data_IF_734429077879
#
_entry.id   IF_734429077879
#
_cell.length_a   1.000
_cell.length_b   1.000
_cell.length_c   1.000
_cell.angle_alpha   90.00
_cell.angle_beta   90.00
_cell.angle_gamma   90.00
#
_symmetry.space_group_name_H-M   'P 1'
#
loop_
_entity.id
_entity.type
_entity.pdbx_description
1 polymer ?
#
# COMPACT_ATOMS: atom_id res chain seq x y z
N UNK A 1 -0.85 0.48 40.61
CA UNK A 1 -1.78 0.40 39.72
C UNK A 1 -1.13 -0.59 38.58
N UNK A 2 -0.81 -2.32 38.53
CA UNK A 2 -0.38 -2.85 38.09
C UNK A 2 -1.44 -3.52 36.73
N UNK A 3 -2.06 -2.67 36.00
CA UNK A 3 -3.32 -2.97 35.11
C UNK A 3 -3.17 -2.96 33.63
N UNK A 4 -1.57 -2.16 32.93
CA UNK A 4 -1.02 -2.45 31.78
C UNK A 4 -1.12 -3.43 31.25
N UNK A 5 -0.09 -4.54 31.80
CA UNK A 5 0.40 -5.05 31.37
C UNK A 5 -0.77 -6.45 30.36
N UNK A 6 -1.35 -6.89 31.88
CA UNK A 6 -2.51 -7.83 31.51
C UNK A 6 -3.56 -7.79 30.06
N UNK A 7 -3.85 -6.48 30.36
CA UNK A 7 -4.92 -6.17 28.92
C UNK A 7 -4.10 -6.39 27.62
N UNK A 8 -2.38 -5.41 27.45
CA UNK A 8 -1.92 -5.83 26.80
C UNK A 8 -1.58 -7.54 25.85
N UNK A 9 -1.29 -8.31 27.05
CA UNK A 9 -0.95 -9.87 26.84
C UNK A 9 -2.49 -10.24 26.32
N UNK A 10 -3.79 -10.07 26.84
CA UNK A 10 -4.86 -10.63 26.37
C UNK A 10 -5.26 -10.32 24.36
N UNK A 11 -4.64 -9.09 24.55
CA UNK A 11 -4.78 -8.21 22.74
C UNK A 11 -4.35 -9.25 22.34
N UNK A 12 -2.67 -9.11 22.74
CA UNK A 12 -1.73 -9.70 22.11
C UNK A 12 -1.80 -11.50 21.00
N UNK A 13 -2.74 -12.17 22.38
CA UNK A 13 -3.29 -13.69 22.17
C UNK A 13 -4.04 -13.52 21.46
N UNK A 14 -4.94 -12.66 21.47
CA UNK A 14 -6.48 -12.67 20.52
C UNK A 14 -6.15 -12.41 19.14
N UNK A 15 -4.75 -11.44 18.57
CA UNK A 15 -3.93 -10.79 17.51
C UNK A 15 -3.75 -12.51 16.97
N UNK A 16 -2.92 -12.97 17.89
CA UNK A 16 -1.96 -14.56 17.53
C UNK A 16 -3.11 -15.23 17.24
N UNK A 17 -4.09 -15.59 18.07
CA UNK A 17 -5.44 -16.49 17.93
C UNK A 17 -5.72 -16.26 16.40
N UNK A 18 -6.21 -15.14 15.90
CA UNK A 18 -6.90 -15.11 14.79
C UNK A 18 -6.09 -14.78 13.36
N UNK A 19 -4.85 -14.48 13.62
CA UNK A 19 -4.04 -14.54 12.44
C UNK A 19 -3.99 -16.29 12.24
N UNK A 20 -3.64 -17.11 13.74
CA UNK A 20 -3.34 -18.62 13.17
C UNK A 20 -4.78 -19.24 12.79
N UNK A 21 -6.40 -18.81 13.46
CA UNK A 21 -7.03 -19.49 12.41
C UNK A 21 -7.41 -18.84 11.17
N UNK A 22 -6.79 -17.66 10.61
CA UNK A 22 -6.92 -17.26 9.36
C UNK A 22 -5.91 -18.44 8.70
N UNK A 23 -4.69 -18.04 9.31
CA UNK A 23 -3.59 -19.54 8.42
C UNK A 23 -4.53 -20.74 7.65
N UNK A 24 -5.10 -21.18 9.38
CA UNK A 24 -5.47 -22.50 9.56
C UNK A 24 -6.67 -22.90 8.05
N UNK A 25 -7.62 -21.62 8.15
CA UNK A 25 -8.84 -21.61 7.36
C UNK A 25 -8.09 -21.80 5.42
N UNK A 26 -7.13 -20.91 5.42
CA UNK A 26 -6.45 -20.91 3.97
C UNK A 26 -5.95 -22.51 3.86
N UNK A 27 -5.61 -22.70 4.77
CA UNK A 27 -4.69 -24.75 4.54
C UNK A 27 -5.91 -25.37 3.71
N UNK A 28 -7.23 -24.85 4.94
CA UNK A 28 -8.33 -25.58 4.10
C UNK A 28 -8.94 -25.08 2.58
N UNK A 29 -8.40 -24.18 2.39
CA UNK A 29 -9.56 -23.65 1.18
C UNK A 29 -8.61 -24.17 -0.26
N UNK A 30 -7.77 -24.57 -0.09
CA UNK A 30 -6.37 -24.74 -0.87
C UNK A 30 -7.15 -25.49 -2.32
N UNK A 31 -8.37 -25.75 -2.35
CA UNK A 31 -8.44 -26.41 -3.57
C UNK A 31 -9.55 -25.82 -4.06
N UNK A 32 -9.91 -24.73 -4.19
CA UNK A 32 -10.63 -23.74 -5.12
C UNK A 32 -9.68 -22.49 -5.23
N UNK A 33 -9.82 -22.78 -6.88
CA UNK A 33 -9.25 -21.36 -7.81
C UNK A 33 -8.44 -20.43 -7.84
N UNK A 34 -7.33 -20.78 -8.57
CA UNK A 34 -5.93 -19.77 -8.69
C UNK A 34 -7.24 -18.46 -9.15
N UNK A 35 -7.52 -17.72 -8.50
CA UNK A 35 -7.98 -16.18 -8.90
C UNK A 35 -6.31 -16.26 -9.74
N UNK A 36 -6.54 -15.57 -10.76
CA UNK A 36 -5.46 -14.37 -11.57
C UNK A 36 -4.85 -13.36 -10.66
N UNK A 37 -3.60 -13.04 -10.15
CA UNK A 37 -2.62 -12.98 -9.35
C UNK A 37 -2.51 -11.50 -9.58
N UNK A 38 -3.56 -10.69 -9.03
CA UNK A 38 -4.34 -9.57 -9.19
C UNK A 38 -4.16 -8.20 -9.36
N UNK A 39 -4.22 -7.60 -9.66
CA UNK A 39 -4.43 -6.15 -9.64
C UNK A 39 -4.28 -5.02 -8.70
N UNK A 40 -3.08 -4.33 -8.08
CA UNK A 40 -3.14 -4.23 -6.84
C UNK A 40 -4.02 -2.58 -7.13
N UNK A 41 -4.95 -2.52 -5.87
CA UNK A 41 -5.57 -1.06 -5.95
C UNK A 41 -4.82 -0.10 -4.78
N UNK A 42 -4.70 0.94 -5.63
CA UNK A 42 -4.43 1.65 -5.04
C UNK A 42 -5.48 3.27 -5.19
N UNK A 43 -5.98 3.63 -4.40
CA UNK A 43 -7.27 4.87 -3.94
C UNK A 43 -6.66 5.65 -3.04
N UNK A 44 -6.32 6.90 -3.43
CA UNK A 44 -5.67 8.54 -2.62
C UNK A 44 -6.87 9.00 -2.90
N UNK A 45 -7.51 9.50 -2.00
CA UNK A 45 -9.11 10.45 -2.31
C UNK A 45 -8.46 11.68 -2.40
N UNK A 46 -7.32 12.11 -2.09
CA UNK A 46 -6.86 13.73 -1.59
C UNK A 46 -5.77 13.74 -2.61
N UNK A 47 -5.58 13.22 -3.63
CA UNK A 47 -3.86 13.07 -4.58
C UNK A 47 -4.86 13.69 -5.81
N UNK A 48 -4.54 14.45 -5.94
CA UNK A 48 -4.34 14.35 -7.97
C UNK A 48 -3.40 13.81 -8.71
N UNK A 49 -4.12 13.01 -9.61
CA UNK A 49 -3.02 11.94 -10.42
C UNK A 49 -3.42 12.17 -11.68
N UNK A 50 -3.57 13.14 -12.30
CA UNK A 50 -4.21 13.45 -13.65
C UNK A 50 -3.29 13.77 -14.56
N UNK A 51 -3.12 13.63 -15.95
CA UNK A 51 -2.03 14.31 -16.94
C UNK A 51 -3.67 15.37 -17.58
N UNK A 52 -2.11 16.82 -17.14
CA UNK A 52 -3.53 17.76 -17.48
C UNK A 52 -3.02 18.16 -19.16
N UNK A 53 -4.42 18.86 -19.70
CA UNK A 53 -4.36 18.42 -21.20
C UNK A 53 -3.47 20.23 -21.36
N UNK A 54 -3.42 20.79 -20.63
CA UNK A 54 -1.76 21.90 -21.36
C UNK A 54 -0.84 21.34 -21.08
N UNK A 55 -0.36 20.05 -20.70
CA UNK A 55 0.69 20.07 -20.66
C UNK A 55 0.72 18.35 -21.97
N UNK A 56 -0.30 17.69 -21.77
CA UNK A 56 -0.49 17.15 -23.10
C UNK A 56 -1.83 16.63 -23.78
N UNK A 57 -1.58 17.64 -24.81
CA UNK A 57 -3.10 18.14 -25.38
C UNK A 57 -4.04 17.17 -26.15
N UNK A 58 -3.13 15.83 -26.62
CA UNK A 58 -3.81 14.88 -27.30
C UNK A 58 -4.25 13.67 -26.63
N UNK A 59 -6.04 13.69 -26.38
CA UNK A 59 -6.87 12.98 -25.48
C UNK A 59 -6.16 11.53 -26.03
N UNK A 60 -5.75 11.06 -27.20
CA UNK A 60 -5.41 9.49 -27.40
C UNK A 60 -4.21 9.36 -26.91
N UNK A 61 -2.46 10.37 -26.36
CA UNK A 61 -1.71 10.27 -26.04
C UNK A 61 -1.86 10.14 -24.48
N UNK A 62 -2.77 10.36 -23.88
CA UNK A 62 -2.65 10.79 -22.05
C UNK A 62 -3.35 9.34 -22.00
N UNK A 63 -4.29 8.68 -22.87
CA UNK A 63 -4.84 7.76 -22.60
C UNK A 63 -3.84 6.25 -23.17
N UNK A 64 -2.87 6.39 -23.84
CA UNK A 64 -2.11 5.74 -24.25
C UNK A 64 -0.99 5.99 -22.85
N UNK A 65 -0.60 6.72 -22.21
CA UNK A 65 0.28 7.03 -21.22
C UNK A 65 0.09 6.46 -20.06
N UNK A 66 -2.03 6.57 -19.90
CA UNK A 66 -2.76 5.91 -18.08
C UNK A 66 -2.74 4.33 -18.61
N UNK A 67 -2.18 3.66 -19.73
CA UNK A 67 -2.81 2.18 -20.19
C UNK A 67 -0.98 1.81 -19.93
N UNK A 68 0.04 2.59 -20.35
CA UNK A 68 1.16 2.26 -19.88
C UNK A 68 1.72 2.08 -18.41
N UNK A 69 1.35 3.18 -17.87
CA UNK A 69 1.67 3.48 -16.30
C UNK A 69 0.54 2.17 -15.27
N UNK A 70 -0.47 1.36 -16.23
CA UNK A 70 -1.24 0.17 -15.64
C UNK A 70 -0.21 -1.17 -15.99
N UNK A 71 0.90 -1.09 -17.25
CA UNK A 71 1.62 -2.22 -17.43
C UNK A 71 3.16 -2.31 -17.13
N UNK A 72 3.88 -1.04 -16.24
CA UNK A 72 5.04 -1.25 -15.51
C UNK A 72 4.78 -1.86 -14.23
N UNK A 73 5.96 -3.04 -14.60
CA UNK A 73 6.19 -4.29 -13.54
C UNK A 73 8.02 -4.00 -12.81
N UNK A 74 8.17 -2.99 -13.03
CA UNK A 74 9.04 -2.61 -11.81
C UNK A 74 9.95 -0.94 -11.79
N UNK A 75 10.62 -0.34 -11.20
CA UNK A 75 11.31 0.50 -10.45
C UNK A 75 11.80 0.96 -11.36
N UNK A 76 12.90 0.48 -12.22
CA UNK A 76 13.69 0.35 -13.30
C UNK A 76 12.74 1.04 -14.63
N UNK A 77 11.64 0.30 -15.13
CA UNK A 77 10.86 0.50 -16.34
C UNK A 77 10.02 1.81 -15.76
N UNK A 78 9.81 2.00 -14.83
CA UNK A 78 8.80 3.23 -14.38
C UNK A 78 9.96 4.75 -14.46
N UNK A 79 11.40 4.60 -13.80
CA UNK A 79 12.37 5.29 -14.06
C UNK A 79 12.64 6.27 -15.85
N UNK A 80 12.97 5.23 -16.50
CA UNK A 80 13.27 5.03 -17.69
C UNK A 80 11.52 5.97 -18.86
N UNK A 81 10.53 5.80 -18.15
CA UNK A 81 9.55 5.49 -18.60
C UNK A 81 9.05 7.41 -18.34
N UNK A 82 9.57 7.45 -17.15
CA UNK A 82 9.59 9.08 -16.67
C UNK A 82 10.18 10.17 -17.00
N UNK A 83 11.68 9.24 -17.38
CA UNK A 83 12.62 10.44 -18.16
C UNK A 83 12.21 10.27 -19.73
N UNK A 84 11.60 9.75 -20.49
CA UNK A 84 10.85 9.46 -21.65
C UNK A 84 10.38 10.42 -22.03
N UNK A 85 9.08 10.77 -20.88
CA UNK A 85 7.86 11.30 -20.57
C UNK A 85 8.90 12.84 -20.44
N UNK A 86 9.28 13.29 -19.52
CA UNK A 86 10.27 14.66 -19.52
C UNK A 86 11.13 14.94 -20.71
N UNK A 87 11.70 14.42 -21.42
CA UNK A 87 12.13 14.33 -22.65
C UNK A 87 11.42 14.67 -24.02
N UNK A 88 10.41 13.90 -23.63
CA UNK A 88 9.37 14.72 -24.64
C UNK A 88 8.46 15.40 -24.71
N UNK A 89 8.42 16.44 -23.12
CA UNK A 89 7.16 16.97 -23.23
C UNK A 89 8.00 18.02 -22.14
N UNK A 90 8.79 17.92 -21.32
CA UNK A 90 9.37 19.23 -20.49
C UNK A 90 9.21 18.65 -19.08
N UNK A 91 9.40 19.60 -18.20
CA UNK A 91 9.57 19.27 -16.95
C UNK A 91 7.62 19.27 -16.50
N UNK A 92 7.71 18.17 -15.58
CA UNK A 92 6.36 17.18 -15.28
C UNK A 92 5.69 17.97 -14.10
N UNK A 93 3.98 18.38 -14.54
CA UNK A 93 3.12 18.85 -13.18
C UNK A 93 3.39 18.08 -12.22
N UNK A 94 2.44 18.86 -11.32
CA UNK A 94 2.86 18.40 -9.81
C UNK A 94 1.82 16.95 -9.99
N UNK A 95 0.81 16.99 -10.60
CA UNK A 95 -0.31 16.05 -10.70
C UNK A 95 0.52 14.88 -11.25
N UNK A 96 1.11 14.90 -12.25
CA UNK A 96 1.72 13.51 -13.06
C UNK A 96 2.68 13.39 -12.36
N UNK A 97 3.91 14.17 -11.25
CA UNK A 97 4.75 13.51 -10.30
C UNK A 97 3.96 12.60 -9.38
N UNK A 98 2.81 12.90 -8.94
CA UNK A 98 1.91 12.33 -7.79
C UNK A 98 1.40 10.78 -8.66
N UNK A 99 1.46 11.18 -10.01
CA UNK A 99 0.87 9.77 -10.72
C UNK A 99 2.13 8.91 -10.63
N UNK A 100 3.27 9.33 -11.05
CA UNK A 100 4.44 8.78 -10.57
C UNK A 100 4.37 7.76 -8.83
N UNK A 101 4.69 8.75 -8.36
CA UNK A 101 4.34 8.45 -6.92
C UNK A 101 2.84 7.18 -6.58
N UNK A 102 2.28 6.95 -6.81
CA UNK A 102 1.19 6.25 -7.10
C UNK A 102 1.54 5.06 -7.69
N UNK A 103 1.93 4.87 -8.82
CA UNK A 103 2.74 3.97 -9.51
C UNK A 103 3.63 3.41 -8.72
N UNK A 104 4.60 4.38 -8.05
CA UNK A 104 5.58 3.44 -6.89
C UNK A 104 4.87 2.72 -5.46
N UNK A 105 3.83 3.60 -5.33
CA UNK A 105 3.19 3.26 -4.55
C UNK A 105 2.56 1.64 -4.84
N UNK A 106 2.39 1.21 -5.69
CA UNK A 106 1.64 -0.02 -6.08
C UNK A 106 2.64 -0.98 -6.85
N UNK A 107 3.69 -0.82 -7.58
CA UNK A 107 5.35 -1.69 -7.02
C UNK A 107 4.82 -2.27 -5.73
N UNK A 108 5.75 -1.41 -4.68
CA UNK A 108 5.65 -1.50 -3.49
C UNK A 108 4.76 -2.29 -2.70
N UNK A 109 3.66 -2.02 -3.45
CA UNK A 109 2.07 -3.55 -2.79
C UNK A 109 2.41 -4.60 -3.04
N UNK A 110 2.55 -4.48 -4.54
CA UNK A 110 3.20 -6.00 -5.20
C UNK A 110 4.09 -7.09 -4.97
N UNK A 111 5.27 -6.10 -4.22
CA UNK A 111 6.45 -6.48 -3.31
C UNK A 111 6.28 -7.29 -2.30
N UNK A 112 5.38 -6.31 -1.37
CA UNK A 112 4.73 -7.22 0.18
C UNK A 112 3.61 -7.73 -0.18
N UNK A 113 3.32 -7.96 -1.10
CA UNK A 113 1.87 -8.97 -1.14
C UNK A 113 0.79 -7.85 -0.47
N UNK A 114 0.53 -6.80 -0.97
CA UNK A 114 -0.48 -6.18 -0.21
C UNK A 114 -1.80 -5.48 -1.13
N UNK A 115 -2.84 -6.48 -1.23
CA UNK A 115 -3.88 -6.19 -2.49
C UNK A 115 -4.50 -4.98 -2.34
N UNK A 116 -4.33 -3.88 -1.71
CA UNK A 116 -5.10 -2.48 -1.72
C UNK A 116 -4.51 -1.31 -0.70
N UNK A 117 -4.42 -0.45 -1.52
CA UNK A 117 -3.43 0.73 -0.44
C UNK A 117 -4.53 1.75 -0.37
N UNK A 118 -5.32 2.32 0.18
CA UNK A 118 -6.49 3.21 0.23
C UNK A 118 -6.16 4.26 1.59
N UNK A 119 -5.94 5.49 1.06
CA UNK A 119 -5.77 7.02 2.01
C UNK A 119 -7.29 7.82 1.56
N UNK A 120 -7.62 8.46 3.04
CA UNK A 120 -9.17 8.95 3.29
C UNK A 120 -9.00 9.39 4.45
N UNK A 121 -8.87 10.70 4.19
CA UNK A 121 -9.03 11.83 5.39
C UNK A 121 -7.46 11.52 6.07
N UNK A 122 -7.21 10.76 7.07
CA UNK A 122 -5.96 11.15 7.97
C UNK A 122 -5.33 9.30 8.17
N UNK A 123 -6.38 8.51 7.48
CA UNK A 123 -6.01 7.38 7.55
C UNK A 123 -5.68 6.45 6.28
N UNK A 124 -4.28 5.59 6.21
CA UNK A 124 -3.69 4.65 5.39
C UNK A 124 -4.21 3.23 5.70
N UNK A 125 -4.97 2.80 5.06
CA UNK A 125 -5.07 1.49 5.02
C UNK A 125 -4.76 0.37 4.24
N UNK A 126 -4.53 -0.27 4.86
CA UNK A 126 -3.59 -1.57 3.81
C UNK A 126 -3.99 -2.79 4.22
N UNK A 127 -4.72 -3.39 3.17
CA UNK A 127 -5.38 -4.65 2.98
C UNK A 127 -4.08 -5.70 2.30
N UNK A 128 -3.98 -6.85 3.30
CA UNK A 128 -2.73 -7.49 3.40
C UNK A 128 -3.06 -8.52 2.47
N UNK A 129 -2.39 -9.39 1.50
CA UNK A 129 -2.87 -10.85 1.18
C UNK A 129 -2.18 -11.68 2.29
N UNK A 130 -3.01 -13.12 2.17
CA UNK A 130 -2.53 -14.03 2.95
C UNK A 130 -1.75 -14.84 2.39
N UNK A 131 -0.96 -14.71 0.80
CA UNK A 131 0.66 -14.55 0.68
C UNK A 131 1.22 -14.05 1.32
N UNK A 132 1.18 -12.82 1.81
CA UNK A 132 1.69 -11.49 2.12
C UNK A 132 3.47 -12.67 2.81
N UNK A 133 4.74 -11.30 2.76
CA UNK A 133 5.41 -11.76 3.86
C UNK A 133 5.52 -11.28 5.17
N UNK A 134 4.37 -10.54 5.61
CA UNK A 134 3.56 -10.17 6.97
C UNK A 134 4.34 -11.04 8.12
N UNK A 135 5.39 -10.48 8.82
CA UNK A 135 5.87 -10.98 9.74
C UNK A 135 4.88 -10.95 11.14
N UNK A 136 4.24 -11.97 11.91
CA UNK A 136 3.65 -11.64 13.21
C UNK A 136 4.42 -11.40 14.35
N UNK A 137 5.66 -11.79 14.55
CA UNK A 137 6.33 -10.77 15.38
C UNK A 137 6.67 -9.80 15.40
N UNK A 138 6.96 -9.40 14.47
CA UNK A 138 7.21 -7.94 13.92
C UNK A 138 6.28 -6.78 14.01
N UNK A 139 5.25 -7.34 13.68
CA UNK A 139 3.80 -6.53 13.54
C UNK A 139 3.44 -6.87 15.59
N UNK A 140 3.68 -7.85 15.92
CA UNK A 140 2.93 -7.38 17.69
C UNK A 140 4.38 -6.34 18.05
N UNK A 141 5.26 -6.77 18.23
CA UNK A 141 6.12 -5.54 18.49
C UNK A 141 5.72 -4.01 18.68
N UNK A 142 5.01 -3.84 17.01
CA UNK A 142 5.32 -2.53 16.86
C UNK A 142 3.90 -1.92 17.48
N UNK A 143 2.96 -2.87 17.36
CA UNK A 143 1.45 -2.62 18.15
C UNK A 143 1.65 -2.41 19.59
N UNK A 144 2.84 -2.69 19.82
CA UNK A 144 3.28 -2.67 21.01
C UNK A 144 3.95 -1.78 21.73
N UNK A 145 4.76 -0.88 20.44
CA UNK A 145 5.49 0.19 21.21
C UNK A 145 3.83 1.60 21.79
N UNK A 146 4.44 2.04 22.54
CA UNK A 146 3.79 3.46 23.17
C UNK A 146 3.33 4.29 21.97
N UNK A 147 2.65 5.21 21.72
CA UNK A 147 1.49 5.91 20.69
C UNK A 147 2.10 5.53 19.27
N UNK A 148 1.99 3.84 19.01
CA UNK A 148 1.77 3.25 17.67
C UNK A 148 0.73 4.43 16.71
N UNK A 149 1.20 4.38 15.71
CA UNK A 149 -0.04 4.78 15.02
C UNK A 149 -0.45 3.86 13.71
N UNK A 150 0.15 2.56 14.07
CA UNK A 150 -0.04 1.67 13.50
C UNK A 150 -1.92 0.74 14.38
N UNK A 151 -2.57 0.17 13.48
CA UNK A 151 -3.50 -0.67 14.72
C UNK A 151 -4.04 -1.79 13.49
N UNK A 152 -4.15 -2.81 13.79
CA UNK A 152 -4.41 -4.15 13.36
C UNK A 152 -6.17 -4.31 13.06
N UNK A 153 -6.47 -4.62 12.23
CA UNK A 153 -8.39 -4.13 12.17
C UNK A 153 -8.68 -5.97 11.79
N UNK A 154 -9.50 -6.70 11.82
CA UNK A 154 -9.46 -7.67 11.40
C UNK A 154 -9.59 -8.23 9.81
N UNK A 155 -9.75 -9.32 9.16
CA UNK A 155 -9.36 -9.64 7.84
C UNK A 155 -8.09 -8.61 7.23
N UNK A 156 -7.20 -9.24 8.03
CA UNK A 156 -5.48 -8.33 7.50
C UNK A 156 -5.24 -7.11 6.74
N UNK A 157 -6.17 -6.69 7.80
CA UNK A 157 -5.86 -5.25 7.32
C UNK A 157 -5.15 -3.65 8.29
N UNK A 158 -4.21 -3.19 8.10
CA UNK A 158 -3.79 -2.67 8.77
C UNK A 158 -3.98 -1.28 8.52
N UNK A 159 -4.05 -0.22 10.09
CA UNK A 159 -4.43 0.81 9.53
C UNK A 159 -3.68 2.08 10.30
N UNK A 160 -3.07 3.13 9.27
CA UNK A 160 -2.13 3.95 9.91
C UNK A 160 -2.91 5.40 10.41
N UNK A 161 -2.17 6.15 11.52
CA UNK A 161 -2.86 7.19 11.64
C UNK A 161 -2.18 8.44 12.81
N UNK A 162 -2.03 9.30 12.35
CA UNK A 162 -2.67 9.99 11.67
C UNK A 162 -1.75 10.04 10.18
N UNK A 163 -2.15 9.95 9.22
CA UNK A 163 -1.39 10.04 8.09
C UNK A 163 -1.43 11.16 7.07
N UNK A 164 -0.90 12.60 7.21
CA UNK A 164 -1.67 13.75 6.15
C UNK A 164 -1.37 13.08 4.25
N UNK A 165 -2.71 14.06 4.32
CA UNK A 165 -3.10 13.87 2.49
C UNK A 165 -1.89 14.32 1.70
N UNK A 166 -0.89 14.24 2.18
CA UNK A 166 0.37 14.65 1.14
C UNK A 166 1.11 13.11 0.63
N UNK A 167 0.95 13.02 -1.07
CA UNK A 167 2.00 11.35 -1.05
C UNK A 167 3.20 11.51 -0.75
N UNK A 168 3.82 12.28 -0.03
CA UNK A 168 5.60 12.45 0.69
C UNK A 168 5.42 11.40 1.55
N UNK A 169 3.97 11.94 2.55
CA UNK A 169 3.85 11.10 3.71
C UNK A 169 3.22 9.93 3.97
N UNK A 170 2.05 9.90 2.78
CA UNK A 170 1.57 8.37 2.59
C UNK A 170 3.05 7.42 2.42
N UNK A 171 3.84 7.48 1.09
CA UNK A 171 5.12 7.17 0.98
C UNK A 171 6.01 6.70 2.43
N UNK A 172 6.20 7.48 3.12
CA UNK A 172 7.32 7.69 4.22
C UNK A 172 5.95 6.30 5.25
N UNK A 173 5.07 6.47 5.61
CA UNK A 173 4.22 5.49 6.12
C UNK A 173 4.17 4.34 5.54
N UNK A 174 4.69 3.98 4.39
CA UNK A 174 4.98 2.81 3.61
C UNK A 174 5.96 2.35 3.94
N UNK A 175 6.72 3.25 4.18
CA UNK A 175 8.53 2.73 4.11
C UNK A 175 8.50 2.07 5.95
N UNK A 176 7.71 2.87 6.48
CA UNK A 176 7.70 2.53 8.05
C UNK A 176 6.71 1.13 8.12
N UNK A 177 6.43 1.00 7.57
CA UNK A 177 5.11 -0.21 7.44
C UNK A 177 6.71 -1.58 6.78
N UNK A 178 7.56 -1.31 6.12
CA UNK A 178 8.35 -1.96 5.78
C UNK A 178 8.81 -3.07 6.86
N UNK A 179 9.02 -2.70 7.82
CA UNK A 179 9.45 -3.05 8.90
C UNK A 179 9.05 -4.38 9.08
N UNK A 180 7.51 -4.80 9.14
CA UNK A 180 6.75 -5.67 9.66
C UNK A 180 6.85 -7.03 8.52
N UNK A 181 7.39 -7.01 7.59
CA UNK A 181 7.90 -7.39 6.10
C UNK A 181 9.19 -7.75 6.13
N UNK A 182 10.02 -7.52 7.13
CA UNK A 182 11.69 -7.73 7.29
C UNK A 182 11.90 -8.26 8.33
#
# INVERSE_FOLDING_TARGET
PRTSSAASDVYKRQLYTQMVEHAVRKIRQKDEAVLPLDEVQVRLDTVDVTIPEDYIGSTSQRLSLYKAFGTIESDEALWDFRSGIEDRFGPMPESLVNLFMTAQIRLWAQRFGVESVHHSKQCLRLQIRDSSRLQPDRLIEWLSEPMTPLRYVPENTLDLQPVPPMIQAIQKSLKDVERVFH
#
